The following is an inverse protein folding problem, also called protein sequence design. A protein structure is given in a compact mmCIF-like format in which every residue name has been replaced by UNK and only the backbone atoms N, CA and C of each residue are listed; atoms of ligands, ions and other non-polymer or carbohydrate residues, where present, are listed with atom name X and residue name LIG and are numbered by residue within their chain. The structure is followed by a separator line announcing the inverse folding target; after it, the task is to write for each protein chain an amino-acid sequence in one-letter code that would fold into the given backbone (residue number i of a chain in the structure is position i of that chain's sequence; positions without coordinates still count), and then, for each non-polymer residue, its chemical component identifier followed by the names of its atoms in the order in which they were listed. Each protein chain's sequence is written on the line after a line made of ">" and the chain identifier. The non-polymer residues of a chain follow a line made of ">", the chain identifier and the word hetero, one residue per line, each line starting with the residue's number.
data_IF_247026420836
#
_entry.id   IF_247026420836
#
_cell.length_a   1.000
_cell.length_b   1.000
_cell.length_c   1.000
_cell.angle_alpha   90.00
_cell.angle_beta   90.00
_cell.angle_gamma   90.00
#
_symmetry.space_group_name_H-M   'P 1'
#
loop_
_entity.id
_entity.type
_entity.pdbx_description
1 polymer ?
#
# COMPACT_ATOMS: atom_id res chain seq x y z
N UNK A 1 6.42 -21.35 -10.15
CA UNK A 1 6.06 -19.84 -9.81
C UNK A 1 7.10 -19.48 -8.85
N UNK A 2 7.12 -18.57 -9.09
CA UNK A 2 7.92 -17.11 -8.00
C UNK A 2 7.51 -16.93 -6.99
N UNK A 3 8.07 -17.61 -5.46
CA UNK A 3 7.13 -17.32 -4.60
C UNK A 3 7.56 -15.86 -4.26
N UNK A 4 6.85 -15.39 -4.15
CA UNK A 4 6.70 -13.49 -3.33
C UNK A 4 5.79 -14.09 -1.95
N UNK A 5 6.35 -13.49 -0.94
CA UNK A 5 5.85 -13.33 0.51
C UNK A 5 5.83 -11.95 0.93
N UNK A 6 4.79 -11.20 1.31
CA UNK A 6 4.90 -9.58 1.66
C UNK A 6 4.58 -9.87 3.13
N UNK A 7 4.29 -8.52 3.56
CA UNK A 7 4.08 -8.05 4.95
C UNK A 7 3.25 -7.06 5.00
N UNK A 8 2.24 -6.57 5.63
CA UNK A 8 1.60 -5.49 5.60
C UNK A 8 0.56 -5.71 6.44
N UNK A 9 0.04 -4.73 7.32
CA UNK A 9 -0.88 -4.58 8.26
C UNK A 9 -1.43 -3.29 8.87
N UNK A 10 -2.37 -3.16 9.21
CA UNK A 10 -2.88 -1.64 9.73
C UNK A 10 -2.79 -1.24 10.86
N UNK A 11 -1.83 -1.34 11.29
CA UNK A 11 -0.85 -0.89 12.36
C UNK A 11 0.28 0.32 12.37
N UNK A 12 0.04 0.92 13.70
CA UNK A 12 0.91 2.65 13.46
C UNK A 12 2.50 2.05 13.16
N UNK A 13 3.12 0.35 12.46
CA UNK A 13 3.72 0.68 11.82
C UNK A 13 4.28 0.37 10.68
N UNK A 14 3.11 0.38 9.93
CA UNK A 14 3.00 0.15 8.15
C UNK A 14 1.98 1.22 7.75
N UNK A 15 1.40 1.80 8.96
CA UNK A 15 0.29 2.96 8.53
C UNK A 15 0.27 3.77 9.00
N UNK A 16 1.30 5.03 9.10
CA UNK A 16 0.92 6.27 10.23
C UNK A 16 0.59 7.64 9.45
N UNK A 17 -1.03 8.30 10.64
CA UNK A 17 -0.46 9.43 9.72
C UNK A 17 0.12 10.38 10.59
N UNK A 18 0.79 10.76 9.15
CA UNK A 18 1.79 11.82 9.77
C UNK A 18 1.06 13.47 9.82
N UNK A 19 -0.04 13.45 9.32
CA UNK A 19 -0.74 14.56 9.70
C UNK A 19 -2.19 14.15 9.39
N UNK A 20 -3.31 15.65 9.20
CA UNK A 20 -4.62 15.38 8.96
C UNK A 20 -4.85 15.35 7.54
N UNK A 21 -3.74 15.43 6.68
CA UNK A 21 -3.63 14.96 5.45
C UNK A 21 -3.11 14.33 4.79
N UNK A 22 -2.02 13.57 5.48
CA UNK A 22 -0.85 12.97 5.19
C UNK A 22 -0.86 11.71 5.85
N UNK A 23 -0.62 10.64 4.83
CA UNK A 23 -0.70 9.11 5.63
C UNK A 23 0.87 8.62 5.29
N UNK A 24 1.65 8.33 5.43
CA UNK A 24 2.57 7.13 5.56
C UNK A 24 2.08 5.97 5.03
N UNK A 25 2.77 5.34 4.30
CA UNK A 25 2.52 3.61 4.29
C UNK A 25 3.59 2.34 3.95
N UNK A 26 3.89 1.72 4.45
CA UNK A 26 5.10 1.37 4.17
C UNK A 26 4.62 -0.43 4.45
N UNK A 27 5.40 -0.89 2.76
CA UNK A 27 4.66 -2.80 2.30
C UNK A 27 6.33 -3.24 2.72
N UNK A 28 6.37 -4.78 3.24
CA UNK A 28 7.76 -5.31 3.76
C UNK A 28 7.54 -6.28 2.03
N UNK A 29 8.86 -6.88 2.21
CA UNK A 29 8.90 -8.08 1.26
C UNK A 29 9.72 -8.81 1.73
N UNK A 30 9.14 -10.14 2.10
CA UNK A 30 10.00 -10.88 2.90
C UNK A 30 10.89 -11.64 1.81
N UNK A 31 10.42 -11.80 0.67
CA UNK A 31 10.80 -12.82 -0.11
C UNK A 31 10.23 -13.18 -1.58
N UNK A 32 11.53 -12.81 -2.88
CA UNK A 32 10.88 -12.97 -4.05
C UNK A 32 11.17 -11.70 -4.98
N UNK A 33 11.36 -11.38 -6.09
CA UNK A 33 12.08 -10.41 -6.77
C UNK A 33 10.44 -9.35 -7.31
N UNK A 34 11.16 -8.23 -7.03
CA UNK A 34 9.52 -7.03 -7.24
C UNK A 34 10.54 -6.37 -8.40
N UNK A 35 9.93 -5.79 -9.35
CA UNK A 35 10.48 -4.70 -9.64
C UNK A 35 9.98 -3.38 -10.09
N UNK A 36 8.65 -3.43 -9.75
CA UNK A 36 7.79 -2.25 -9.01
C UNK A 36 6.98 -3.19 -7.82
N UNK A 37 6.44 -1.69 -6.87
CA UNK A 37 5.38 -1.50 -6.49
C UNK A 37 4.76 -0.06 -6.53
N UNK A 38 3.21 -0.45 -6.43
CA UNK A 38 2.13 0.81 -6.81
C UNK A 38 1.30 0.83 -5.79
N UNK A 39 1.30 1.97 -5.28
CA UNK A 39 -0.58 1.96 -4.67
C UNK A 39 -1.45 1.82 -4.98
N UNK A 40 -2.74 1.62 -5.42
CA UNK A 40 -4.08 2.22 -5.87
C UNK A 40 -4.70 2.84 -4.24
N UNK A 41 -4.90 4.27 -4.41
CA UNK A 41 -5.93 4.15 -3.03
C UNK A 41 -6.94 5.11 -3.76
N UNK A 42 -7.81 5.23 -2.88
CA UNK A 42 -9.47 6.05 -2.70
C UNK A 42 -9.88 6.31 -1.34
N UNK A 43 -10.59 7.35 -1.35
CA UNK A 43 -11.72 7.46 -0.18
C UNK A 43 -12.44 6.73 -0.01
N UNK A 44 -12.79 6.21 1.31
CA UNK A 44 -13.73 5.14 1.01
C UNK A 44 -14.94 4.67 0.28
N UNK A 45 -16.10 6.13 0.28
CA UNK A 45 -16.99 6.42 -0.25
C UNK A 45 -16.75 6.77 -1.95
N UNK A 46 -15.81 6.63 -2.39
CA UNK A 46 -15.54 7.51 -3.89
C UNK A 46 -14.30 6.74 -4.43
N UNK A 47 -14.99 4.64 -4.35
CA UNK A 47 -13.92 4.08 -5.22
C UNK A 47 -13.78 3.95 -6.99
N UNK A 48 -14.73 4.85 -7.50
CA UNK A 48 -14.47 5.65 -9.00
C UNK A 48 -13.65 6.12 -9.25
N UNK A 49 -13.02 7.40 -7.80
CA UNK A 49 -12.02 7.86 -8.02
C UNK A 49 -10.70 7.34 -7.64
N UNK A 50 -10.06 6.36 -8.08
CA UNK A 50 -9.11 5.57 -7.50
C UNK A 50 -7.50 6.42 -7.86
N UNK A 51 -6.73 6.70 -7.36
CA UNK A 51 -5.26 7.32 -7.50
C UNK A 51 -4.60 6.16 -7.41
N UNK A 52 -3.30 6.33 -8.14
CA UNK A 52 -2.43 5.15 -8.58
C UNK A 52 -0.97 5.90 -8.29
N UNK A 53 0.08 5.68 -7.65
CA UNK A 53 0.95 6.61 -6.91
C UNK A 53 2.55 5.17 -6.99
N UNK A 54 3.41 5.16 -7.48
CA UNK A 54 4.18 4.33 -7.21
C UNK A 54 5.19 4.82 -5.80
N UNK A 55 5.23 3.14 -5.20
CA UNK A 55 6.50 3.23 -4.11
C UNK A 55 7.64 3.71 -4.10
N UNK A 56 8.52 4.08 -3.18
CA UNK A 56 9.94 4.36 -3.32
C UNK A 56 10.79 3.28 -2.60
N UNK A 57 11.10 2.13 -3.04
CA UNK A 57 12.08 1.39 -2.40
C UNK A 57 13.30 1.73 -1.84
N UNK A 58 13.51 2.07 -0.28
CA UNK A 58 14.39 3.09 0.29
C UNK A 58 15.74 1.81 0.78
N UNK A 59 16.28 1.20 -0.25
CA UNK A 59 17.44 0.34 0.16
C UNK A 59 18.52 1.29 -0.17
N UNK A 60 19.16 1.86 1.37
CA UNK A 60 20.50 1.73 1.06
C UNK A 60 21.02 0.48 1.02
N UNK A 61 22.45 0.51 0.07
CA UNK A 61 22.74 -1.11 -0.24
C UNK A 61 22.05 -2.36 -0.54
N UNK A 62 20.48 -1.80 -1.05
CA UNK A 62 19.37 -3.03 -1.79
C UNK A 62 19.21 -4.18 -0.49
N UNK A 63 19.68 -3.91 0.71
CA UNK A 63 19.32 -4.75 1.69
C UNK A 63 18.26 -4.33 2.35
N UNK A 64 17.14 -3.08 2.31
CA UNK A 64 16.20 -2.36 2.72
C UNK A 64 14.70 -3.57 2.04
N UNK A 65 14.21 -4.65 3.06
CA UNK A 65 13.25 -5.48 2.50
C UNK A 65 11.78 -4.54 2.08
N UNK A 66 11.80 -3.36 2.12
CA UNK A 66 10.60 -2.25 2.32
C UNK A 66 10.25 -1.57 1.40
N UNK A 67 8.88 -1.20 0.98
CA UNK A 67 8.80 0.06 -0.01
C UNK A 67 7.66 1.10 0.40
N UNK A 68 7.62 2.14 0.37
CA UNK A 68 6.86 2.99 1.10
C UNK A 68 6.55 4.42 -0.24
N UNK A 69 5.08 5.12 0.46
CA UNK A 69 5.27 6.19 0.05
C UNK A 69 4.38 6.99 1.23
N UNK A 70 4.20 8.63 0.93
CA UNK A 70 3.36 9.36 1.38
C UNK A 70 2.45 9.82 0.54
N UNK A 71 0.93 9.41 1.31
CA UNK A 71 -0.30 10.36 0.35
C UNK A 71 -0.55 11.44 1.08
N UNK A 72 -0.34 12.48 0.14
CA UNK A 72 -0.28 13.98 0.65
C UNK A 72 -2.38 14.02 -0.04
N UNK A 73 -3.09 14.70 0.69
CA UNK A 73 -4.55 15.19 0.04
C UNK A 73 -4.77 16.53 0.55
N UNK A 74 -5.22 17.57 -0.51
CA UNK A 74 -6.28 18.52 -0.53
C UNK A 74 -6.56 18.59 0.95
N UNK A 75 -7.71 17.75 1.51
CA UNK A 75 -8.59 17.27 2.23
C UNK A 75 -8.38 16.93 3.41
N UNK A 76 -8.37 17.24 4.49
CA UNK A 76 -8.58 16.61 5.67
C UNK A 76 -9.05 14.70 5.43
N UNK A 77 -8.24 13.89 5.62
CA UNK A 77 -8.55 12.62 5.31
C UNK A 77 -9.41 11.75 6.55
N UNK A 78 -10.37 11.39 6.19
CA UNK A 78 -10.85 10.54 7.56
C UNK A 78 -10.82 8.76 7.22
N UNK A 79 -11.22 8.87 6.13
CA UNK A 79 -11.19 7.32 5.56
C UNK A 79 -10.14 6.92 4.33
N UNK A 80 -9.18 6.22 4.58
CA UNK A 80 -8.56 5.63 3.30
C UNK A 80 -8.78 3.83 2.84
N UNK A 81 -9.02 4.12 1.57
CA UNK A 81 -8.69 2.17 1.27
C UNK A 81 -7.88 2.23 -0.06
N UNK A 82 -7.05 1.44 0.29
CA UNK A 82 -5.74 1.18 -0.80
C UNK A 82 -5.74 -0.31 -0.95
N UNK A 83 -4.68 -0.44 -2.08
CA UNK A 83 -4.47 -2.24 -2.09
C UNK A 83 -3.13 -1.84 -2.83
N UNK A 84 -2.15 -2.69 -2.63
CA UNK A 84 -0.68 -2.60 -3.63
C UNK A 84 -0.63 -3.47 -5.02
N UNK A 85 -0.25 -2.93 -6.19
CA UNK A 85 0.03 -3.68 -7.52
C UNK A 85 1.68 -3.59 -7.44
N UNK A 86 1.77 -5.13 -7.67
CA UNK A 86 3.39 -5.30 -7.52
C UNK A 86 3.42 -5.92 -9.11
N UNK A 87 4.80 -5.46 -9.99
CA UNK A 87 5.33 -5.98 -10.87
C UNK A 87 6.14 -6.76 -10.64
N UNK A 88 6.51 -8.07 -11.72
CA UNK A 88 7.54 -9.09 -11.51
C UNK A 88 7.58 -9.67 -12.75
N UNK A 89 8.50 -9.12 -13.54
CA UNK A 89 8.44 -9.50 -15.19
C UNK A 89 7.40 -8.82 -15.79
N UNK A 90 6.99 -9.96 -16.59
CA UNK A 90 5.62 -9.89 -17.49
C UNK A 90 4.15 -9.82 -16.96
N UNK A 91 3.97 -10.00 -15.41
CA UNK A 91 3.20 -10.18 -14.52
C UNK A 91 2.80 -9.13 -13.36
N UNK A 92 1.32 -9.05 -12.85
CA UNK A 92 0.58 -8.14 -12.14
C UNK A 92 0.48 -8.89 -11.43
N UNK A 93 0.52 -8.47 -9.79
CA UNK A 93 -0.01 -9.12 -8.81
C UNK A 93 -1.16 -8.01 -7.89
N UNK A 94 -1.76 -8.39 -7.07
CA UNK A 94 -2.52 -7.50 -6.37
C UNK A 94 -2.41 -8.04 -4.79
N UNK A 95 -2.07 -6.99 -3.86
CA UNK A 95 -1.82 -7.55 -2.33
C UNK A 95 -3.32 -6.67 -1.85
N UNK A 96 -4.25 -7.36 -0.99
CA UNK A 96 -4.98 -7.03 -0.31
C UNK A 96 -5.56 -7.43 1.26
N UNK A 97 -6.60 -7.51 1.66
CA UNK A 97 -6.42 -7.97 3.09
C UNK A 97 -6.76 -9.73 2.90
N UNK A 98 -7.02 -10.20 1.44
CA UNK A 98 -7.58 -11.00 1.41
C UNK A 98 -6.14 -12.45 0.46
N UNK A 99 -4.92 -11.46 0.68
CA UNK A 99 -3.65 -12.05 0.26
C UNK A 99 -3.05 -11.24 -1.11
N UNK A 100 -2.17 -12.13 -1.68
CA UNK A 100 -1.56 -11.78 -3.29
C UNK A 100 -2.35 -12.47 -4.43
N UNK A 101 -3.26 -12.23 -5.18
CA UNK A 101 -3.50 -12.63 -5.97
C UNK A 101 -3.68 -12.29 -7.50
N UNK A 102 -3.77 -12.50 -8.70
CA UNK A 102 -3.73 -11.99 -9.64
C UNK A 102 -4.73 -10.98 -10.28
N UNK A 103 -5.54 -11.19 -9.56
CA UNK A 103 -7.01 -10.46 -9.76
C UNK A 103 -7.29 -9.18 -8.61
N UNK A 104 -7.78 -8.34 -9.06
CA UNK A 104 -7.73 -6.79 -8.07
C UNK A 104 -9.05 -7.83 -7.20
N UNK A 105 -8.29 -7.27 -5.66
CA UNK A 105 -9.16 -8.11 -4.45
C UNK A 105 -10.25 -7.24 -4.09
N UNK A 106 -11.28 -8.06 -3.44
CA UNK A 106 -12.44 -7.73 -3.08
C UNK A 106 -12.29 -6.95 -1.93
N UNK A 107 -11.52 -7.33 -0.64
CA UNK A 107 -10.83 -6.43 0.79
C UNK A 107 -9.82 -5.78 0.26
N UNK A 108 -9.43 -4.35 0.21
CA UNK A 108 -8.51 -3.65 0.54
C UNK A 108 -7.92 -3.37 1.99
N UNK A 109 -6.52 -2.80 1.83
CA UNK A 109 -7.16 -2.07 3.36
C UNK A 109 -7.22 -1.02 3.12
N UNK A 110 -7.47 -0.78 4.84
CA UNK A 110 -8.12 0.66 5.48
C UNK A 110 -7.70 1.46 6.85
N UNK A 111 -7.48 2.60 6.36
CA UNK A 111 -7.22 3.23 7.49
C UNK A 111 -8.69 3.96 7.85
N UNK A 112 -8.51 4.28 9.07
CA UNK A 112 -9.69 4.88 9.84
C UNK A 112 -9.51 5.86 11.23
N UNK A 113 -9.36 6.84 10.18
CA UNK A 113 -9.52 7.62 11.70
C UNK A 113 -10.39 7.86 12.90
N UNK A 114 -10.30 7.43 13.90
CA UNK A 114 -10.42 6.95 15.04
C UNK A 114 -10.21 8.01 15.72
N UNK A 115 -11.36 9.49 15.87
CA UNK A 115 -10.87 10.90 16.60
C UNK A 115 -10.36 10.58 18.23
N UNK A 116 -9.19 10.27 17.82
CA UNK A 116 -8.71 10.76 19.48
C UNK A 116 -8.65 12.09 19.81
N UNK A 117 -9.75 12.39 19.85
CA UNK A 117 -10.58 13.45 20.15
C UNK A 117 -9.65 13.82 21.68
#
# INVERSE_FOLDING_TARGET
>A
MQKIQLRHFETKEYVVALSLNKVHIKLEVLYGFIEEVSIIYWKRFFEHETKTVKMENFSYEKTSPYYEVILEFEERLRYLNYIFIFKAGNHFFYYGKDGLTLERPNKPFELQYVNEG
#
